data_IF_113933060339
#
_entry.id   IF_113933060339
#
_cell.length_a   1.000
_cell.length_b   1.000
_cell.length_c   1.000
_cell.angle_alpha   90.00
_cell.angle_beta   90.00
_cell.angle_gamma   90.00
#
_symmetry.space_group_name_H-M   'P 1'
#
loop_
_entity.id
_entity.type
_entity.pdbx_description
1 polymer ?
#
# COMPACT_ATOMS: atom_id res chain seq x y z
N UNK A 1 10.94 7.38 12.87
CA UNK A 1 10.64 7.65 11.45
C UNK A 1 11.44 6.17 11.66
N UNK A 2 10.53 5.73 10.50
CA UNK A 2 11.11 4.26 9.83
C UNK A 2 11.90 4.78 8.62
N UNK A 3 13.12 3.81 8.55
CA UNK A 3 14.15 4.16 6.93
C UNK A 3 13.03 4.01 5.67
N UNK A 4 11.87 3.05 6.04
CA UNK A 4 11.61 3.02 4.48
C UNK A 4 10.59 4.03 4.00
N UNK A 5 9.92 4.97 5.31
CA UNK A 5 8.99 5.90 5.14
C UNK A 5 9.46 7.32 4.24
N UNK A 6 10.75 7.32 4.67
CA UNK A 6 11.80 8.30 3.96
C UNK A 6 11.90 8.22 2.72
N UNK A 7 12.11 6.66 2.45
CA UNK A 7 12.03 6.33 0.72
C UNK A 7 10.75 6.53 0.07
N UNK A 8 9.45 6.52 0.60
CA UNK A 8 8.42 6.88 -0.13
C UNK A 8 8.10 8.13 -0.04
N UNK A 9 8.15 8.94 0.90
CA UNK A 9 7.92 10.30 1.04
C UNK A 9 8.77 11.20 0.39
N UNK A 10 8.43 11.68 -0.88
CA UNK A 10 9.49 11.93 -1.60
C UNK A 10 9.42 13.87 -1.71
N UNK A 11 8.26 14.37 -1.01
CA UNK A 11 8.12 15.94 -0.94
C UNK A 11 8.22 16.27 0.35
N UNK A 12 8.38 15.40 1.43
CA UNK A 12 9.01 15.74 2.64
C UNK A 12 7.80 16.18 3.51
N UNK A 13 6.24 15.81 3.24
CA UNK A 13 5.20 16.52 4.06
C UNK A 13 4.70 15.36 5.08
N UNK A 14 5.78 14.12 5.60
CA UNK A 14 5.12 12.86 6.42
C UNK A 14 4.21 12.32 6.13
N UNK A 15 3.52 12.15 4.66
CA UNK A 15 2.46 11.88 4.48
C UNK A 15 2.59 10.70 2.78
N UNK A 16 2.51 9.92 2.79
CA UNK A 16 2.81 8.94 1.33
C UNK A 16 1.46 9.34 0.58
N UNK A 17 1.50 9.87 -0.98
CA UNK A 17 0.65 9.94 -1.48
C UNK A 17 1.05 8.67 -2.39
N UNK A 18 -0.36 8.53 -3.27
CA UNK A 18 -0.49 7.22 -3.99
C UNK A 18 0.43 7.53 -5.19
N UNK A 19 0.35 8.90 -5.65
CA UNK A 19 1.31 9.15 -6.76
C UNK A 19 2.53 9.30 -6.15
N UNK A 20 3.40 9.13 -4.95
CA UNK A 20 4.72 9.04 -4.50
C UNK A 20 4.98 6.97 -4.65
N UNK A 21 4.06 6.86 -3.67
CA UNK A 21 3.95 5.11 -3.85
C UNK A 21 4.16 4.60 -5.42
N UNK A 22 3.53 4.71 -6.37
CA UNK A 22 3.20 4.89 -8.14
C UNK A 22 4.49 5.17 -8.31
N UNK A 23 5.41 6.02 -8.11
CA UNK A 23 6.87 7.02 -8.57
C UNK A 23 7.50 5.42 -7.91
N UNK A 24 7.70 5.37 -6.83
CA UNK A 24 8.80 4.70 -6.15
C UNK A 24 8.63 3.05 -6.60
N UNK A 25 7.58 2.28 -6.02
CA UNK A 25 7.36 0.86 -6.33
C UNK A 25 6.69 0.66 -7.83
N UNK A 26 6.89 1.93 -8.97
CA UNK A 26 6.61 1.62 -10.30
C UNK A 26 5.39 0.88 -10.98
N UNK A 27 4.50 0.88 -10.11
CA UNK A 27 2.84 0.50 -9.64
C UNK A 27 2.40 1.31 -10.41
N UNK A 28 1.01 0.38 -11.69
CA UNK A 28 0.29 1.35 -12.00
C UNK A 28 -0.90 1.89 -10.55
N UNK A 29 -1.65 2.92 -11.27
CA UNK A 29 -2.44 3.52 -9.95
C UNK A 29 -3.53 2.82 -9.48
N UNK A 30 -3.87 1.79 -10.25
CA UNK A 30 -4.75 0.97 -9.95
C UNK A 30 -4.89 -0.21 -8.60
N UNK A 31 -3.03 -0.50 -8.78
CA UNK A 31 -2.71 -1.63 -7.84
C UNK A 31 -2.42 -0.74 -6.70
N UNK A 32 -2.21 0.59 -6.42
CA UNK A 32 -1.79 1.60 -5.94
C UNK A 32 -2.84 1.83 -4.55
N UNK A 33 -4.32 1.95 -5.45
CA UNK A 33 -5.59 2.32 -5.02
C UNK A 33 -5.87 1.66 -3.82
N UNK A 34 -5.59 -0.01 -4.43
CA UNK A 34 -6.36 -1.05 -3.62
C UNK A 34 -5.12 -1.65 -2.52
N UNK A 35 -3.82 -1.07 -2.80
CA UNK A 35 -3.28 -1.38 -0.93
C UNK A 35 -3.65 -0.25 -0.54
N UNK A 36 -3.49 1.07 -1.52
CA UNK A 36 -4.13 2.46 -0.20
C UNK A 36 -5.33 1.92 0.68
N UNK A 37 -5.96 1.87 -0.22
CA UNK A 37 -7.32 0.58 1.10
C UNK A 37 -7.50 -0.60 1.84
N UNK A 38 -5.96 -1.04 1.72
CA UNK A 38 -6.29 -1.76 2.66
C UNK A 38 -5.08 -0.89 4.18
N UNK A 39 -4.25 -0.29 3.55
CA UNK A 39 -3.77 0.42 4.59
C UNK A 39 -3.96 1.57 5.36
N UNK A 40 -4.45 2.16 4.67
CA UNK A 40 -5.90 4.15 4.90
C UNK A 40 -6.60 3.07 5.78
N UNK A 41 -6.89 3.62 7.13
CA UNK A 41 -7.56 3.76 7.99
C UNK A 41 -8.61 4.85 7.86
N UNK A 42 -8.03 5.61 7.98
CA UNK A 42 -8.55 7.26 8.41
C UNK A 42 -9.74 7.34 6.78
N UNK A 43 -9.70 6.86 5.48
CA UNK A 43 -9.89 7.02 4.24
C UNK A 43 -10.06 8.41 3.90
N UNK A 44 -8.55 8.80 4.30
CA UNK A 44 -7.84 10.20 3.62
C UNK A 44 -7.21 10.28 2.61
N UNK A 45 -7.33 8.90 1.92
CA UNK A 45 -6.59 8.51 0.47
C UNK A 45 -4.93 8.76 0.81
N UNK A 46 -4.14 9.17 2.01
CA UNK A 46 -2.87 9.19 2.36
C UNK A 46 -2.83 8.25 2.87
N UNK A 47 -1.14 8.11 2.98
CA UNK A 47 -0.70 7.79 4.37
C UNK A 47 0.35 7.91 5.56
N UNK A 48 -0.16 8.31 6.30
CA UNK A 48 0.70 9.01 7.52
C UNK A 48 1.63 7.90 8.32
N UNK A 49 2.62 8.45 9.26
CA UNK A 49 3.75 7.50 9.75
C UNK A 49 2.91 6.37 10.61
N UNK A 50 1.87 6.88 11.18
CA UNK A 50 1.24 6.06 12.16
C UNK A 50 -0.03 4.95 11.29
N UNK A 51 -0.16 5.10 10.17
CA UNK A 51 -0.67 4.05 9.02
C UNK A 51 -0.06 3.27 8.55
N UNK A 52 1.18 3.98 7.76
CA UNK A 52 2.33 2.84 7.73
C UNK A 52 3.05 2.24 8.52
N UNK A 53 3.08 2.43 10.12
CA UNK A 53 3.57 1.33 11.28
C UNK A 53 2.66 0.55 12.00
N UNK A 54 1.01 1.05 11.21
CA UNK A 54 -0.31 -0.23 11.22
C UNK A 54 -0.17 -1.16 10.10
N UNK A 55 0.46 -0.69 9.01
CA UNK A 55 0.64 -1.83 7.81
C UNK A 55 1.62 -1.76 7.57
N UNK A 56 2.34 -2.81 8.35
CA UNK A 56 4.36 -2.98 8.22
C UNK A 56 3.90 -4.20 6.87
N UNK A 57 3.20 -5.12 6.86
CA UNK A 57 2.77 -6.18 5.84
C UNK A 57 2.58 -5.73 4.11
N UNK A 58 1.65 -4.29 3.93
CA UNK A 58 1.76 -3.37 3.00
C UNK A 58 3.02 -2.99 2.31
N UNK A 59 3.83 -2.44 3.46
CA UNK A 59 5.28 -1.93 2.78
C UNK A 59 6.77 -2.62 3.02
N UNK A 60 6.46 -3.62 3.99
CA UNK A 60 7.69 -4.40 4.02
C UNK A 60 7.66 -5.30 2.68
N UNK A 61 9.10 -4.63 2.01
CA UNK A 61 9.89 -5.64 0.46
C UNK A 61 9.65 -7.23 0.79
N UNK A 62 9.70 -7.85 1.97
CA UNK A 62 10.04 -9.18 1.91
C UNK A 62 8.52 -10.12 1.63
N UNK A 63 7.36 -9.12 1.53
CA UNK A 63 6.02 -10.18 1.78
C UNK A 63 5.08 -9.41 0.33
N UNK A 64 5.86 -8.32 -0.44
CA UNK A 64 5.02 -8.21 -1.87
C UNK A 64 4.37 -9.24 -2.68
N UNK A 65 5.12 -10.09 -2.73
CA UNK A 65 5.23 -11.94 -3.72
C UNK A 65 4.06 -12.60 -3.05
N UNK A 66 3.72 -12.21 -1.28
CA UNK A 66 2.30 -13.23 -1.31
C UNK A 66 1.70 -12.30 -0.74
N UNK A 67 1.52 -10.86 -0.51
CA UNK A 67 0.05 -10.61 -0.71
C UNK A 67 -0.37 -10.53 -2.27
N UNK A 68 0.30 -10.71 -3.32
CA UNK A 68 -0.02 -10.76 -4.74
C UNK A 68 -0.89 -12.09 -5.01
N UNK A 69 -0.01 -12.78 -4.36
CA UNK A 69 -0.77 -13.84 -4.63
C UNK A 69 -1.95 -14.37 -3.72
N UNK A 70 -2.09 -13.81 -2.13
CA UNK A 70 -3.14 -13.44 -1.31
C UNK A 70 -4.55 -12.76 -2.25
N UNK A 71 -4.17 -11.52 -2.71
CA UNK A 71 -4.98 -11.13 -2.95
C UNK A 71 -5.78 -11.68 -4.76
N UNK A 72 -4.39 -12.47 -5.38
CA UNK A 72 -5.48 -13.53 -6.56
C UNK A 72 -5.86 -14.71 -6.19
N UNK A 73 -5.62 -14.69 -4.82
CA UNK A 73 -6.50 -16.23 -4.16
C UNK A 73 -7.40 -15.81 -4.18
N UNK A 74 -8.27 -14.03 -3.35
CA UNK A 74 -9.16 -13.80 -2.59
C UNK A 74 -9.97 -13.12 -3.91
N UNK A 75 -9.55 -12.54 -5.01
CA UNK A 75 -10.42 -12.23 -5.83
C UNK A 75 -10.99 -13.45 -6.52
N UNK A 76 -10.09 -14.62 -6.88
CA UNK A 76 -11.06 -15.95 -7.40
C UNK A 76 -12.18 -16.46 -6.60
N UNK A 77 -12.11 -16.20 -5.06
CA UNK A 77 -13.34 -17.35 -4.58
C UNK A 77 -14.35 -15.90 -4.13
N UNK A 78 -14.12 -14.56 -4.13
CA UNK A 78 -15.40 -13.78 -4.30
C UNK A 78 -16.30 -13.58 -5.52
N UNK A 79 -15.78 -14.30 -6.97
CA UNK A 79 -16.21 -14.49 -8.19
C UNK A 79 -17.28 -15.69 -8.11
N UNK A 80 -17.49 -16.62 -6.77
CA UNK A 80 -17.89 -17.71 -6.99
C UNK A 80 -19.04 -17.93 -6.41
N UNK A 81 -19.05 -16.97 -5.86
CA UNK A 81 -21.11 -17.08 -4.80
C UNK A 81 -21.67 -15.90 -5.29
N UNK A 82 -21.78 -16.14 -6.85
CA UNK A 82 -23.39 -16.13 -7.45
C UNK A 82 -23.39 -17.33 -8.20
#
# INVERSE_FOLDING_TARGET
>A
MSQDFNHYDLNGDNLISPKEFSTAENLPPREVNEVFKFADSNDDYMLDSYEFEAAPFVFTSKQSALLFLFLSILRIFSKKIN
#
